data_IF_919997400608
#
_entry.id   IF_919997400608
#
_cell.length_a   1.000
_cell.length_b   1.000
_cell.length_c   1.000
_cell.angle_alpha   90.00
_cell.angle_beta   90.00
_cell.angle_gamma   90.00
#
_symmetry.space_group_name_H-M   'P 1'
#
loop_
_entity.id
_entity.type
_entity.pdbx_description
1 polymer ?
#
# COMPACT_ATOMS: atom_id res chain seq x y z
N UNK A 1 -54.25 49.89 8.71
CA UNK A 1 -53.59 48.69 8.30
C UNK A 1 -52.37 48.25 9.14
N UNK A 2 -51.88 47.28 8.81
CA UNK A 2 -50.91 46.86 9.86
C UNK A 2 -49.70 47.48 9.55
N UNK A 3 -48.59 48.09 10.52
CA UNK A 3 -47.57 48.53 10.18
C UNK A 3 -46.46 47.48 9.93
N UNK A 4 -45.67 47.92 9.11
CA UNK A 4 -44.53 46.81 8.56
C UNK A 4 -43.88 46.48 9.50
N UNK A 5 -43.39 45.32 10.06
CA UNK A 5 -42.16 44.62 10.71
C UNK A 5 -41.15 44.64 10.26
N UNK A 6 -40.44 44.78 10.61
CA UNK A 6 -38.82 44.58 9.96
C UNK A 6 -37.88 43.88 11.02
N UNK A 7 -38.04 42.88 10.20
CA UNK A 7 -36.58 41.99 11.39
C UNK A 7 -35.13 42.20 11.16
N UNK A 8 -34.01 42.66 11.45
CA UNK A 8 -32.81 42.36 11.42
C UNK A 8 -32.04 41.32 11.73
N UNK A 9 -31.72 40.62 10.60
CA UNK A 9 -30.79 39.36 10.96
C UNK A 9 -29.00 40.06 11.16
N UNK A 10 -28.91 39.50 12.29
CA UNK A 10 -27.02 40.45 12.91
C UNK A 10 -26.05 39.10 12.91
N UNK A 11 -26.72 38.13 13.13
CA UNK A 11 -26.14 37.07 13.14
C UNK A 11 -26.37 35.35 12.25
N UNK A 12 -25.49 34.96 11.90
CA UNK A 12 -25.89 33.73 10.44
C UNK A 12 -25.49 32.44 11.07
N UNK A 13 -25.87 31.66 11.37
CA UNK A 13 -26.25 30.28 12.37
C UNK A 13 -26.29 29.06 11.07
N UNK A 14 -26.25 29.20 10.10
CA UNK A 14 -25.96 28.15 9.10
C UNK A 14 -27.01 27.33 8.65
N UNK A 15 -26.64 26.36 8.25
CA UNK A 15 -27.87 25.64 7.54
C UNK A 15 -28.33 24.28 8.42
N UNK A 16 -29.76 24.81 8.85
CA UNK A 16 -30.88 23.82 9.58
C UNK A 16 -31.07 22.81 8.42
N UNK A 17 -30.91 21.63 8.73
CA UNK A 17 -31.78 20.36 8.19
C UNK A 17 -32.63 19.53 8.65
N UNK A 18 -32.79 20.15 10.00
CA UNK A 18 -33.64 19.48 11.11
C UNK A 18 -35.33 19.14 11.35
N UNK A 19 -35.52 19.70 10.22
CA UNK A 19 -37.33 19.64 9.69
C UNK A 19 -37.98 21.23 8.86
N UNK A 20 -39.31 20.70 8.40
CA UNK A 20 -39.89 21.66 8.16
C UNK A 20 -39.24 23.04 7.72
N UNK A 21 -39.04 23.71 6.54
CA UNK A 21 -38.46 25.19 6.35
C UNK A 21 -39.31 26.34 7.32
N UNK A 22 -40.71 25.93 7.44
CA UNK A 22 -41.27 26.86 8.28
C UNK A 22 -41.02 27.12 9.79
N UNK A 23 -39.88 26.15 10.04
CA UNK A 23 -39.70 26.29 11.79
C UNK A 23 -37.90 26.78 11.67
N UNK A 24 -37.41 27.39 10.53
CA UNK A 24 -36.52 28.31 10.41
C UNK A 24 -36.11 29.37 11.79
N UNK A 25 -35.02 29.98 12.63
CA UNK A 25 -34.80 30.82 13.08
C UNK A 25 -34.45 31.58 12.26
N UNK A 26 -34.28 33.04 12.91
CA UNK A 26 -33.96 34.41 12.10
C UNK A 26 -32.18 34.04 12.30
N UNK A 27 -31.94 33.97 11.17
CA UNK A 27 -30.29 33.54 11.09
C UNK A 27 -29.68 32.12 10.50
N UNK A 28 -31.14 31.28 10.67
CA UNK A 28 -30.82 29.94 10.26
C UNK A 28 -31.15 30.49 8.77
N UNK A 29 -30.74 29.45 7.96
CA UNK A 29 -31.10 29.17 6.04
C UNK A 29 -31.08 27.97 5.56
N UNK A 30 -32.33 27.38 5.07
CA UNK A 30 -32.82 26.12 4.35
C UNK A 30 -31.53 25.76 3.51
N UNK A 31 -31.04 26.85 2.80
CA UNK A 31 -30.21 26.50 2.02
C UNK A 31 -28.75 27.49 2.02
N UNK A 32 -27.67 27.23 1.82
CA UNK A 32 -26.57 27.85 1.91
C UNK A 32 -25.38 27.18 0.39
N UNK A 33 -24.95 28.21 -0.18
CA UNK A 33 -24.12 27.84 -1.30
C UNK A 33 -23.21 28.71 -1.70
N UNK A 34 -21.39 28.91 -1.55
CA UNK A 34 -20.88 29.34 -2.19
C UNK A 34 -20.19 30.62 -0.59
N UNK A 35 -20.71 30.57 0.45
CA UNK A 35 -20.68 31.40 1.73
C UNK A 35 -20.11 30.18 2.66
N UNK A 36 -19.47 31.31 3.44
CA UNK A 36 -18.94 30.36 4.70
C UNK A 36 -19.54 31.70 6.08
N UNK A 37 -19.61 31.03 7.12
CA UNK A 37 -19.78 31.95 8.54
C UNK A 37 -18.40 32.05 9.22
N UNK A 38 -18.69 33.64 9.47
CA UNK A 38 -16.73 33.91 10.02
C UNK A 38 -17.49 33.51 11.93
N UNK A 39 -16.21 33.87 12.71
CA UNK A 39 -16.37 33.27 14.24
C UNK A 39 -16.90 34.34 14.70
N UNK A 40 -17.02 35.82 13.80
CA UNK A 40 -18.08 36.88 14.44
C UNK A 40 -19.96 36.65 13.93
N UNK A 41 -20.22 35.52 13.24
CA UNK A 41 -21.21 34.73 12.82
C UNK A 41 -21.55 35.77 11.77
N UNK A 42 -21.06 36.58 10.95
CA UNK A 42 -21.15 37.18 9.71
C UNK A 42 -20.96 36.38 8.24
N UNK A 43 -21.65 36.51 7.02
CA UNK A 43 -21.56 35.89 6.04
C UNK A 43 -20.27 36.61 5.09
N UNK A 44 -19.57 35.73 4.66
CA UNK A 44 -18.38 35.80 3.92
C UNK A 44 -18.36 34.94 2.30
N UNK A 45 -17.98 35.88 1.39
CA UNK A 45 -17.85 35.02 0.18
C UNK A 45 -16.75 33.26 0.70
N UNK A 46 -17.13 32.25 0.15
CA UNK A 46 -15.80 31.10 -0.32
C UNK A 46 -14.70 31.67 -0.94
N UNK A 47 -14.10 31.38 -0.78
CA UNK A 47 -12.56 31.57 -0.92
C UNK A 47 -12.75 30.89 -2.96
N UNK A 48 -11.96 31.41 -4.14
CA UNK A 48 -12.18 30.79 -5.47
C UNK A 48 -11.42 29.89 -5.17
N UNK A 49 -11.03 28.90 -6.23
CA UNK A 49 -9.61 27.55 -6.16
C UNK A 49 -8.93 28.56 -7.09
N UNK A 50 -7.79 27.52 -6.58
CA UNK A 50 -6.63 27.67 -7.64
C UNK A 50 -6.09 26.11 -8.24
N UNK A 51 -5.54 26.20 -9.33
CA UNK A 51 -5.25 24.82 -10.10
C UNK A 51 -3.92 24.82 -9.64
N UNK A 52 -3.51 23.78 -8.56
CA UNK A 52 -1.91 23.47 -8.56
C UNK A 52 -1.18 22.98 -9.83
N UNK A 53 -1.97 22.58 -10.95
CA UNK A 53 -1.00 21.98 -12.25
C UNK A 53 -2.25 22.11 -13.20
N UNK A 54 -1.38 22.17 -14.44
CA UNK A 54 -2.55 22.13 -15.43
C UNK A 54 -2.85 20.44 -15.67
N UNK A 55 -4.53 20.43 -16.38
CA UNK A 55 -4.88 19.19 -16.24
C UNK A 55 -4.76 18.61 -17.85
N UNK A 56 -4.22 17.30 -17.56
CA UNK A 56 -4.07 16.03 -18.51
C UNK A 56 -4.91 15.71 -18.87
N UNK A 57 -5.16 15.19 -20.14
CA UNK A 57 -6.41 15.18 -20.66
C UNK A 57 -6.67 13.48 -20.86
N UNK A 58 -7.16 13.19 -20.45
CA UNK A 58 -7.97 11.24 -20.07
C UNK A 58 -6.88 10.51 -18.72
N UNK A 59 -6.22 11.83 -17.96
CA UNK A 59 -5.71 11.36 -16.79
C UNK A 59 -6.63 12.01 -15.41
N UNK A 60 -6.64 11.07 -14.66
CA UNK A 60 -7.29 11.86 -13.08
C UNK A 60 -6.23 11.18 -12.27
N UNK A 61 -6.20 12.18 -11.29
CA UNK A 61 -5.74 11.72 -9.94
C UNK A 61 -6.60 11.23 -8.95
N UNK A 62 -5.67 10.04 -8.81
CA UNK A 62 -5.70 8.19 -8.52
C UNK A 62 -5.81 8.07 -7.02
N UNK A 63 -5.11 9.71 -6.19
CA UNK A 63 -4.82 9.49 -5.04
C UNK A 63 -3.88 10.89 -4.64
N UNK A 64 -3.70 11.42 -3.56
CA UNK A 64 -2.29 12.73 -3.38
C UNK A 64 -2.54 12.18 -1.82
N UNK A 65 -1.27 12.94 -1.59
CA UNK A 65 -1.02 13.03 0.17
C UNK A 65 0.13 14.53 0.39
N UNK A 66 -0.13 15.03 1.87
CA UNK A 66 0.69 16.10 1.90
C UNK A 66 0.91 15.78 3.31
N UNK A 67 1.94 15.81 3.87
CA UNK A 67 2.45 16.20 5.47
C UNK A 67 4.14 16.06 4.93
N UNK A 68 5.03 15.97 6.25
CA UNK A 68 5.96 16.11 6.73
C UNK A 68 6.97 15.00 6.54
N UNK A 69 7.86 14.84 6.24
CA UNK A 69 9.33 13.67 6.00
C UNK A 69 10.59 14.63 6.59
N UNK A 70 11.12 14.02 7.71
CA UNK A 70 12.24 14.77 8.07
C UNK A 70 12.07 15.83 8.42
N UNK A 71 10.84 16.64 8.65
CA UNK A 71 10.38 18.13 8.83
C UNK A 71 10.35 18.99 8.19
N UNK A 72 10.81 18.63 6.21
CA UNK A 72 9.85 19.44 4.85
C UNK A 72 8.78 18.39 4.81
N UNK A 73 8.00 19.44 4.46
CA UNK A 73 6.69 19.11 3.88
C UNK A 73 6.79 18.70 2.36
N UNK A 74 6.04 17.73 1.92
CA UNK A 74 6.15 17.07 0.55
C UNK A 74 4.61 17.40 -0.03
N UNK A 75 4.28 17.19 -0.82
CA UNK A 75 2.89 17.56 -1.94
C UNK A 75 3.07 16.09 -2.97
N UNK A 76 2.51 14.81 -2.93
CA UNK A 76 2.50 13.87 -3.70
C UNK A 76 1.52 13.41 -4.02
N UNK A 77 1.09 13.12 -5.55
CA UNK A 77 -0.23 12.94 -6.13
C UNK A 77 0.53 11.70 -7.54
N UNK A 78 -0.51 10.53 -7.19
CA UNK A 78 -0.54 9.76 -8.79
C UNK A 78 -1.28 10.06 -9.70
N UNK A 79 -1.13 9.87 -10.99
CA UNK A 79 -1.51 10.21 -12.44
C UNK A 79 -1.16 9.46 -13.36
N UNK A 80 -1.49 8.83 -14.27
CA UNK A 80 -1.19 8.15 -15.32
C UNK A 80 -0.04 6.87 -15.32
N UNK A 81 -0.19 7.03 -14.20
CA UNK A 81 0.91 5.51 -13.98
C UNK A 81 2.32 6.20 -13.67
N UNK A 82 2.12 6.83 -12.91
CA UNK A 82 3.51 8.24 -12.33
C UNK A 82 2.95 8.57 -10.59
N UNK A 83 3.66 8.87 -10.11
CA UNK A 83 3.96 9.32 -8.97
C UNK A 83 4.94 10.50 -9.08
N UNK A 84 4.13 11.90 -8.42
CA UNK A 84 4.73 12.97 -8.65
C UNK A 84 4.63 13.55 -7.03
N UNK A 85 6.25 14.24 -6.81
CA UNK A 85 6.14 15.45 -6.61
C UNK A 85 5.56 17.10 -6.98
N UNK A 86 4.85 17.68 -5.85
CA UNK A 86 4.36 19.32 -6.09
C UNK A 86 5.61 19.93 -5.84
N UNK A 87 6.25 20.90 -6.26
CA UNK A 87 6.48 22.10 -5.65
C UNK A 87 5.59 23.15 -5.62
N UNK A 88 5.26 23.26 -4.20
CA UNK A 88 4.46 24.61 -3.83
C UNK A 88 4.88 25.80 -4.23
N UNK A 89 6.32 26.21 -3.90
CA UNK A 89 7.06 27.49 -4.49
C UNK A 89 7.35 27.47 -5.83
N UNK A 90 7.43 26.46 -6.53
CA UNK A 90 7.84 26.94 -7.76
C UNK A 90 6.70 26.09 -8.93
N UNK A 91 5.57 25.93 -8.57
CA UNK A 91 4.43 25.42 -9.79
C UNK A 91 4.91 24.25 -10.67
N UNK A 92 5.97 23.54 -9.52
CA UNK A 92 6.53 22.13 -10.70
C UNK A 92 6.11 20.96 -10.23
N UNK A 93 5.75 20.18 -11.29
CA UNK A 93 5.68 18.27 -11.07
C UNK A 93 7.26 17.74 -11.54
N UNK A 94 7.39 17.18 -10.62
CA UNK A 94 8.69 16.06 -10.81
C UNK A 94 8.20 14.52 -10.47
N UNK A 95 9.24 14.03 -11.10
CA UNK A 95 8.19 12.41 -11.74
C UNK A 95 9.69 11.84 -10.49
N UNK A 96 8.90 11.47 -9.82
CA UNK A 96 9.16 10.18 -8.39
C UNK A 96 9.79 9.11 -8.83
N UNK A 97 8.70 8.43 -9.75
CA UNK A 97 9.01 6.51 -9.86
C UNK A 97 7.49 6.41 -11.02
N UNK A 98 7.44 5.42 -11.37
CA UNK A 98 6.50 4.58 -12.19
C UNK A 98 5.46 3.51 -11.36
N UNK A 99 4.13 3.39 -11.61
CA UNK A 99 3.41 2.99 -10.79
C UNK A 99 2.21 2.16 -11.89
N UNK A 100 1.77 1.22 -11.70
CA UNK A 100 0.58 0.24 -12.27
C UNK A 100 -0.53 1.30 -12.81
N UNK A 101 -1.12 2.23 -11.76
CA UNK A 101 -2.13 2.81 -12.09
C UNK A 101 -3.57 2.59 -11.89
N UNK A 102 -3.47 1.26 -11.18
CA UNK A 102 -4.60 1.00 -10.81
C UNK A 102 -5.82 1.76 -9.80
N UNK A 103 -6.59 1.90 -9.50
CA UNK A 103 -7.84 2.53 -8.25
C UNK A 103 -8.03 1.87 -7.44
N UNK A 104 -8.39 2.49 -6.66
CA UNK A 104 -7.45 3.18 -5.56
C UNK A 104 -6.16 3.24 -5.86
N UNK A 105 -5.62 4.91 -5.81
CA UNK A 105 -3.77 4.73 -5.04
C UNK A 105 -4.13 5.27 -3.76
N UNK A 106 -3.61 4.63 -2.35
CA UNK A 106 -3.15 4.79 -1.26
C UNK A 106 -1.91 5.50 -0.81
N UNK A 107 -2.12 6.63 0.03
CA UNK A 107 -0.74 7.21 0.24
C UNK A 107 -0.54 6.69 2.10
N UNK A 108 0.50 6.42 2.58
CA UNK A 108 0.24 6.33 4.03
C UNK A 108 2.05 6.95 4.30
N UNK A 109 1.91 7.12 5.73
CA UNK A 109 3.30 7.29 6.45
C UNK A 109 3.89 6.55 7.34
N UNK A 110 4.92 5.52 7.68
CA UNK A 110 5.72 5.13 8.51
C UNK A 110 7.15 5.78 8.09
N UNK A 111 7.86 5.81 9.56
CA UNK A 111 9.66 5.54 9.73
C UNK A 111 9.93 6.82 8.29
N UNK A 112 8.69 7.82 8.30
CA UNK A 112 9.56 8.99 7.59
C UNK A 112 9.89 8.34 5.77
N UNK A 113 9.21 7.42 5.70
CA UNK A 113 9.13 6.63 4.29
C UNK A 113 7.77 6.87 3.65
N UNK A 114 6.79 7.20 2.91
CA UNK A 114 5.99 7.81 1.77
C UNK A 114 5.41 5.87 1.47
N UNK A 115 4.77 5.29 1.63
CA UNK A 115 4.08 3.95 0.81
C UNK A 115 3.25 4.35 0.62
N UNK A 116 2.60 3.43 -0.70
CA UNK A 116 2.40 3.63 -1.80
C UNK A 116 1.33 2.46 -2.61
N UNK A 117 -0.10 2.45 -2.04
CA UNK A 117 -1.16 1.31 -2.90
C UNK A 117 -1.44 1.56 -3.88
N UNK A 118 -1.22 0.92 -5.13
CA UNK A 118 -1.64 1.79 -6.25
C UNK A 118 -3.11 0.83 -6.61
N UNK A 119 -3.46 -0.12 -5.52
CA UNK A 119 -4.17 -1.12 -5.90
C UNK A 119 -3.65 -2.34 -6.52
N UNK A 120 -2.72 -2.61 -7.13
CA UNK A 120 -2.41 -3.89 -7.78
C UNK A 120 -1.23 -3.88 -6.86
N UNK A 121 0.40 -2.98 -6.54
CA UNK A 121 1.12 -3.24 -6.45
C UNK A 121 1.40 -2.60 -4.92
N UNK A 122 2.40 -2.45 -4.69
CA UNK A 122 3.30 -1.85 -3.23
C UNK A 122 4.45 -1.25 -3.61
N UNK A 123 4.73 0.45 -2.99
CA UNK A 123 5.68 0.92 -3.50
C UNK A 123 5.77 1.98 -1.93
N UNK A 124 7.22 2.33 -1.98
CA UNK A 124 7.76 3.15 -1.21
C UNK A 124 8.45 4.72 -1.53
N UNK A 125 8.96 5.08 -1.09
CA UNK A 125 9.53 6.36 -1.21
C UNK A 125 9.95 6.83 -0.01
N UNK A 126 11.50 6.89 0.04
CA UNK A 126 11.92 7.18 1.34
C UNK A 126 12.60 8.98 1.04
N UNK A 127 12.24 10.08 0.39
CA UNK A 127 12.59 10.47 -0.01
C UNK A 127 13.81 10.89 -0.96
N UNK A 128 14.60 9.73 -1.34
CA UNK A 128 15.82 9.34 -2.08
C UNK A 128 15.74 8.67 -3.29
N UNK A 129 15.16 7.35 -2.87
CA UNK A 129 14.38 6.05 -3.78
C UNK A 129 12.89 5.74 -3.79
N UNK A 130 12.61 5.91 -5.19
CA UNK A 130 10.98 5.04 -5.36
C UNK A 130 11.99 3.76 -5.81
N UNK A 131 10.77 2.77 -4.85
CA UNK A 131 10.89 1.13 -5.59
C UNK A 131 9.75 0.82 -5.58
N UNK A 132 9.64 -0.52 -5.94
CA UNK A 132 8.51 -1.55 -4.85
C UNK A 132 9.12 -2.54 -3.32
N UNK A 133 8.21 -2.50 -3.01
CA UNK A 133 8.38 -2.69 -0.88
C UNK A 133 8.80 -4.42 -2.13
N UNK A 134 9.81 -4.49 -1.04
CA UNK A 134 10.73 -6.05 -0.83
C UNK A 134 10.30 -6.75 0.36
N UNK A 135 9.13 -7.77 0.21
CA UNK A 135 8.83 -8.74 1.47
C UNK A 135 10.07 -9.22 2.05
N UNK A 136 10.12 -9.40 2.93
CA UNK A 136 10.96 -10.51 3.89
C UNK A 136 10.53 -11.61 3.47
N UNK A 137 11.29 -12.59 3.45
CA UNK A 137 11.08 -13.98 2.97
C UNK A 137 11.18 -15.17 4.34
N UNK A 138 10.04 -15.34 4.63
CA UNK A 138 9.32 -15.84 5.85
C UNK A 138 9.74 -17.15 5.85
N UNK A 139 10.19 -17.86 6.74
CA UNK A 139 10.44 -19.52 7.38
C UNK A 139 8.59 -20.28 7.51
N UNK A 140 8.41 -20.80 6.22
CA UNK A 140 6.92 -21.00 6.76
C UNK A 140 6.92 -22.44 7.81
N UNK A 141 7.73 -23.30 7.60
CA UNK A 141 7.83 -24.40 8.24
C UNK A 141 8.76 -25.28 8.75
N UNK A 142 8.89 -25.29 9.65
CA UNK A 142 10.07 -26.07 10.55
C UNK A 142 10.29 -27.17 10.99
N UNK A 143 10.86 -28.47 10.77
CA UNK A 143 11.35 -29.50 10.93
C UNK A 143 10.29 -30.84 10.54
N UNK A 144 10.07 -30.10 9.09
CA UNK A 144 9.48 -30.85 8.31
C UNK A 144 9.82 -32.00 7.63
N UNK A 145 9.61 -33.28 7.73
CA UNK A 145 10.19 -34.35 6.59
C UNK A 145 10.00 -34.55 5.26
N UNK A 146 11.24 -35.05 4.84
CA UNK A 146 10.96 -35.08 3.26
C UNK A 146 9.69 -34.80 2.39
N UNK A 147 8.56 -35.64 3.24
CA UNK A 147 7.28 -35.81 2.77
C UNK A 147 6.25 -34.75 2.86
N UNK A 148 6.75 -33.56 3.10
CA UNK A 148 6.25 -32.41 3.84
C UNK A 148 5.29 -31.86 4.86
N UNK A 149 5.30 -30.72 5.48
CA UNK A 149 4.62 -31.15 6.55
C UNK A 149 5.30 -29.99 7.62
N UNK A 150 5.31 -30.74 8.99
CA UNK A 150 6.53 -30.24 9.76
C UNK A 150 5.28 -28.86 11.24
N UNK A 151 6.35 -28.06 11.30
CA UNK A 151 5.34 -27.06 12.23
C UNK A 151 5.58 -25.71 11.92
N UNK A 152 3.86 -25.19 11.08
CA UNK A 152 4.10 -24.07 10.83
C UNK A 152 5.12 -22.81 11.69
N UNK A 153 5.58 -22.24 11.69
CA UNK A 153 6.87 -21.25 12.48
C UNK A 153 6.45 -19.28 12.04
N UNK A 154 6.46 -18.74 10.74
CA UNK A 154 6.48 -17.94 10.08
C UNK A 154 4.57 -17.58 9.67
N UNK A 155 3.72 -16.88 10.02
CA UNK A 155 2.86 -16.69 8.73
C UNK A 155 3.53 -16.13 7.57
N UNK A 156 2.56 -16.67 6.09
CA UNK A 156 3.32 -15.71 5.18
C UNK A 156 3.04 -14.36 4.91
N UNK A 157 4.00 -14.03 3.98
CA UNK A 157 4.25 -12.33 4.08
C UNK A 157 3.24 -11.76 2.66
N UNK A 158 2.22 -11.53 2.25
CA UNK A 158 1.58 -11.60 0.92
C UNK A 158 2.39 -10.22 0.00
N UNK A 159 2.84 -9.72 1.29
CA UNK A 159 4.06 -8.35 -0.33
C UNK A 159 4.80 -9.71 -0.84
N UNK A 160 5.41 -10.72 -0.80
CA UNK A 160 6.64 -11.22 -1.49
C UNK A 160 5.25 -12.79 -2.26
N UNK A 161 5.95 -14.01 -3.17
CA UNK A 161 5.66 -14.97 -3.19
C UNK A 161 6.59 -15.43 -2.61
N UNK A 162 7.47 -14.95 -2.13
CA UNK A 162 8.74 -15.62 -1.73
C UNK A 162 8.74 -16.99 -0.29
N UNK A 163 8.78 -17.66 0.35
CA UNK A 163 8.85 -18.45 1.64
C UNK A 163 9.97 -19.59 1.36
N UNK A 164 10.25 -19.61 2.81
CA UNK A 164 11.35 -20.79 2.52
C UNK A 164 10.80 -21.74 4.00
N UNK A 165 11.50 -23.08 3.92
CA UNK A 165 10.54 -24.05 4.38
C UNK A 165 11.96 -24.84 4.95
N UNK A 166 12.42 -25.03 6.15
CA UNK A 166 13.54 -26.01 6.88
C UNK A 166 13.04 -27.29 6.94
N UNK A 167 13.59 -28.58 6.19
CA UNK A 167 12.88 -29.62 6.36
C UNK A 167 14.66 -30.62 7.22
N UNK A 168 14.33 -31.90 8.13
CA UNK A 168 14.69 -32.73 8.51
C UNK A 168 14.92 -33.92 7.73
N UNK A 169 15.80 -34.12 6.77
CA UNK A 169 16.50 -35.41 6.39
C UNK A 169 16.59 -36.33 7.10
N UNK A 170 15.95 -37.51 6.45
CA UNK A 170 16.26 -38.96 7.06
C UNK A 170 17.35 -39.96 6.59
N UNK A 171 18.21 -38.95 5.92
CA UNK A 171 19.26 -39.99 5.29
C UNK A 171 18.78 -40.88 4.03
N UNK A 172 17.67 -40.70 3.80
CA UNK A 172 17.12 -41.92 2.88
C UNK A 172 16.47 -41.36 1.89
N UNK A 173 15.46 -40.61 2.07
CA UNK A 173 14.67 -39.90 0.83
C UNK A 173 15.74 -38.51 -0.10
N UNK A 174 15.17 -39.27 -1.66
CA UNK A 174 16.12 -38.17 -2.13
C UNK A 174 14.89 -37.05 -2.62
N UNK A 175 13.84 -36.92 -2.71
CA UNK A 175 11.77 -36.21 -2.80
C UNK A 175 12.04 -35.61 -1.83
N UNK A 176 11.88 -34.17 -1.65
CA UNK A 176 11.19 -33.00 -1.27
C UNK A 176 10.48 -32.56 -1.41
N UNK A 177 9.16 -32.97 -0.36
CA UNK A 177 8.03 -32.14 -0.94
C UNK A 177 7.37 -30.91 -0.65
N UNK A 178 7.32 -29.76 -1.52
CA UNK A 178 6.86 -27.92 -0.80
C UNK A 178 5.52 -28.05 -0.77
N UNK A 179 5.08 -26.96 0.48
CA UNK A 179 3.79 -26.71 0.84
C UNK A 179 3.10 -26.81 -0.57
N UNK A 180 3.38 -26.45 -1.98
CA UNK A 180 2.68 -26.16 -2.90
C UNK A 180 2.75 -26.32 -4.22
N UNK A 181 1.96 -26.56 -5.05
CA UNK A 181 1.78 -27.22 -6.26
C UNK A 181 2.27 -25.75 -7.83
N UNK A 182 2.38 -25.92 -8.42
CA UNK A 182 2.58 -25.16 -9.63
C UNK A 182 3.36 -23.99 -9.34
N UNK A 183 4.28 -23.94 -8.58
CA UNK A 183 4.98 -22.75 -7.83
C UNK A 183 5.95 -22.41 -9.43
N UNK A 184 6.23 -21.13 -9.50
CA UNK A 184 7.31 -20.52 -10.44
C UNK A 184 8.28 -20.79 -10.22
N UNK A 185 9.16 -20.72 -9.14
CA UNK A 185 10.77 -21.14 -8.77
C UNK A 185 10.50 -21.52 -7.56
N UNK A 186 12.62 -21.88 -7.05
CA UNK A 186 12.82 -22.46 -6.37
C UNK A 186 14.25 -21.45 -6.46
N UNK A 187 14.40 -20.68 -6.11
CA UNK A 187 15.12 -19.58 -5.70
C UNK A 187 16.56 -20.22 -5.17
N UNK A 188 16.23 -21.15 -3.86
CA UNK A 188 17.78 -21.50 -3.62
C UNK A 188 17.91 -22.78 -2.78
N UNK A 189 18.44 -23.76 -2.55
CA UNK A 189 18.55 -25.02 -1.83
C UNK A 189 19.95 -25.35 -0.88
N UNK A 190 19.69 -25.25 -0.05
CA UNK A 190 21.02 -25.50 1.18
C UNK A 190 20.84 -26.98 1.83
N UNK A 191 21.90 -27.33 2.08
CA UNK A 191 22.12 -28.61 2.84
C UNK A 191 23.47 -28.52 3.81
N UNK A 192 23.38 -29.02 5.07
CA UNK A 192 24.08 -28.42 6.37
C UNK A 192 24.37 -26.74 6.05
N UNK A 193 23.94 -25.91 5.14
CA UNK A 193 24.17 -24.69 5.21
C UNK A 193 25.11 -23.96 4.12
N UNK A 194 25.54 -25.44 3.03
CA UNK A 194 26.33 -25.33 2.28
C UNK A 194 25.21 -24.98 0.45
N UNK A 195 25.29 -23.72 -0.52
CA UNK A 195 24.31 -23.93 -1.32
C UNK A 195 24.45 -25.17 -2.29
N UNK A 196 23.62 -25.30 -2.65
CA UNK A 196 23.61 -26.63 -3.95
C UNK A 196 23.30 -26.09 -5.73
N UNK A 197 23.93 -26.58 -6.38
CA UNK A 197 23.62 -26.18 -7.66
C UNK A 197 22.68 -27.25 -8.54
N UNK A 198 21.79 -26.25 -9.01
CA UNK A 198 20.40 -27.15 -9.47
C UNK A 198 21.06 -28.00 -10.75
N UNK A 199 20.39 -29.48 -11.37
CA UNK A 199 21.21 -29.98 -12.19
C UNK A 199 22.59 -30.71 -11.87
N UNK A 200 23.09 -30.33 -10.54
CA UNK A 200 24.32 -31.20 -10.74
C UNK A 200 24.31 -31.41 -8.69
N UNK A 201 23.15 -31.26 -8.28
CA UNK A 201 23.02 -31.77 -7.08
C UNK A 201 21.82 -32.35 -6.47
N UNK A 202 20.73 -31.38 -7.20
CA UNK A 202 19.18 -31.07 -7.59
C UNK A 202 18.17 -31.20 -8.91
N UNK A 203 17.37 -31.68 -8.50
CA UNK A 203 16.41 -31.15 -10.06
C UNK A 203 15.06 -31.01 -8.75
N UNK A 204 14.09 -29.93 -9.73
CA UNK A 204 13.36 -29.52 -9.30
C UNK A 204 11.57 -29.61 -10.49
N UNK A 205 10.77 -30.66 -9.98
CA UNK A 205 9.12 -30.06 -10.50
C UNK A 205 8.38 -29.00 -9.68
N UNK A 206 8.42 -28.11 -11.08
CA UNK A 206 7.25 -26.94 -10.72
C UNK A 206 6.15 -27.46 -10.65
N UNK A 207 5.50 -27.74 -10.87
CA UNK A 207 4.21 -28.51 -11.30
C UNK A 207 3.89 -29.18 -10.03
N UNK A 208 4.84 -30.32 -9.90
CA UNK A 208 4.84 -30.93 -8.73
C UNK A 208 4.86 -30.54 -7.40
N UNK A 209 5.70 -29.28 -7.34
CA UNK A 209 6.33 -28.32 -6.08
C UNK A 209 7.19 -29.61 -5.30
N UNK A 210 8.45 -30.01 -5.94
CA UNK A 210 8.88 -30.71 -5.65
C UNK A 210 10.99 -30.47 -5.74
N UNK A 211 11.83 -30.69 -4.60
CA UNK A 211 12.62 -31.06 -5.11
C UNK A 211 13.33 -32.16 -4.61
N UNK A 212 14.05 -32.62 -5.75
CA UNK A 212 14.81 -34.16 -6.08
C UNK A 212 16.18 -34.17 -6.29
N UNK A 213 16.98 -34.38 -5.06
CA UNK A 213 18.40 -34.06 -4.79
C UNK A 213 18.82 -35.78 -5.57
N UNK A 214 19.88 -35.34 -5.94
CA UNK A 214 21.15 -36.89 -6.56
C UNK A 214 21.13 -37.66 -5.42
N UNK A 215 21.76 -37.36 -4.62
CA UNK A 215 21.94 -38.09 -3.40
C UNK A 215 21.03 -38.01 -2.21
N UNK A 216 20.47 -38.80 -1.48
CA UNK A 216 20.04 -38.38 -0.39
C UNK A 216 20.70 -37.59 0.86
N UNK A 217 20.23 -36.11 0.95
CA UNK A 217 21.09 -35.79 2.34
C UNK A 217 20.74 -36.53 3.35
N UNK A 218 22.39 -36.04 3.83
CA UNK A 218 22.24 -36.99 5.26
C UNK A 218 21.38 -36.81 6.41
N UNK A 219 21.14 -37.74 7.22
CA UNK A 219 20.00 -37.84 8.27
C UNK A 219 20.42 -36.03 9.40
N UNK A 220 19.31 -35.12 9.32
CA UNK A 220 20.07 -34.23 10.47
C UNK A 220 18.62 -33.54 10.38
N UNK A 221 18.13 -32.08 11.35
CA UNK A 221 17.58 -31.74 11.81
C UNK A 221 17.72 -30.43 11.32
N UNK A 222 16.30 -29.48 10.53
CA UNK A 222 16.25 -28.82 9.98
C UNK A 222 17.33 -28.23 9.10
N UNK A 223 18.12 -29.32 8.33
CA UNK A 223 19.92 -29.26 7.93
C UNK A 223 19.24 -28.86 6.43
N UNK A 224 18.11 -28.86 5.32
CA UNK A 224 17.93 -28.93 4.19
C UNK A 224 17.09 -27.91 4.13
N UNK A 225 16.83 -26.68 3.55
CA UNK A 225 16.39 -25.27 3.38
C UNK A 225 16.14 -25.09 2.05
N UNK A 226 15.00 -24.64 1.41
CA UNK A 226 14.87 -24.59 0.25
C UNK A 226 13.56 -23.46 0.30
#
# INVERSE_FOLDING_TARGET
MAEPEYNTIDTFLGVNKSETETLLQLGEASEMSNWMITDDRKLKKMYGYEHLNAKVEGKKINGMWYGSLNGVNHFLFARGGKVYEHNLTTDADTVLGTITDAYPTAFFVTNNTVYILDGTEFYQWDTATFKQVDGYVPTFATAAPPYGGGTIYEGINYITGKKKMNFSADGESTIFQLPEYDINSVDSVYVGGIEQEVTTDYSVDLAAGTVTFISAPAEGTNNVVI
#
